data_IF_405818448617
#
_entry.id   IF_405818448617
#
_cell.length_a   1.000
_cell.length_b   1.000
_cell.length_c   1.000
_cell.angle_alpha   90.00
_cell.angle_beta   90.00
_cell.angle_gamma   90.00
#
_symmetry.space_group_name_H-M   'P 1'
#
loop_
_entity.id
_entity.type
_entity.pdbx_description
1 polymer ?
#
# COMPACT_ATOMS: atom_id res chain seq x y z
N UNK A 1 -18.40 -2.03 15.09
CA UNK A 1 -19.63 -1.71 14.91
C UNK A 1 -20.34 -0.12 14.49
N UNK A 2 -21.18 -0.07 13.95
CA UNK A 2 -21.87 1.17 13.77
C UNK A 2 -21.78 1.90 14.97
N UNK A 3 -21.21 3.39 14.47
CA UNK A 3 -22.28 4.43 15.32
C UNK A 3 -23.42 4.76 15.76
N UNK A 4 -23.62 6.01 16.66
CA UNK A 4 -24.66 6.52 16.17
C UNK A 4 -24.93 7.18 15.10
N UNK A 5 -26.50 7.27 14.20
CA UNK A 5 -26.52 8.10 13.58
C UNK A 5 -26.01 9.65 13.80
N UNK A 6 -25.27 10.26 12.84
CA UNK A 6 -25.07 11.46 13.62
C UNK A 6 -25.28 12.77 11.48
N UNK A 7 -25.20 13.33 12.29
CA UNK A 7 -24.74 14.16 10.95
C UNK A 7 -23.78 14.81 10.98
N UNK A 8 -22.80 15.03 9.70
CA UNK A 8 -21.62 15.33 9.36
C UNK A 8 -21.87 17.06 8.12
N UNK A 9 -21.26 17.82 8.64
CA UNK A 9 -21.16 19.15 8.24
C UNK A 9 -19.82 19.21 7.97
N UNK A 10 -19.43 19.32 6.38
CA UNK A 10 -18.61 19.75 5.62
C UNK A 10 -18.42 21.37 5.11
N UNK A 11 -17.18 21.69 5.65
CA UNK A 11 -16.74 23.47 5.38
C UNK A 11 -15.62 22.89 4.78
N UNK A 12 -15.12 23.85 3.54
CA UNK A 12 -13.86 23.93 2.95
C UNK A 12 -13.65 22.72 2.81
N UNK A 13 -13.86 21.67 2.42
CA UNK A 13 -13.25 20.35 2.43
C UNK A 13 -13.01 19.59 3.33
N UNK A 14 -13.40 20.05 4.32
CA UNK A 14 -13.36 19.55 5.95
C UNK A 14 -14.11 19.18 6.67
N UNK A 15 -14.20 18.47 7.36
CA UNK A 15 -15.41 17.72 8.55
C UNK A 15 -15.10 19.18 9.26
N UNK A 16 -16.46 19.52 9.28
CA UNK A 16 -16.47 21.13 10.60
C UNK A 16 -17.39 20.29 11.46
N UNK A 17 -17.99 19.75 11.64
CA UNK A 17 -18.96 19.31 12.68
C UNK A 17 -19.45 17.46 12.77
N UNK A 18 -19.63 16.74 13.65
CA UNK A 18 -19.69 15.77 13.96
C UNK A 18 -20.66 15.54 14.81
N UNK A 19 -22.31 14.85 14.40
CA UNK A 19 -23.24 14.85 15.74
C UNK A 19 -23.96 16.31 15.84
N UNK A 20 -25.29 16.36 16.03
CA UNK A 20 -25.81 17.53 16.70
C UNK A 20 -26.73 17.71 15.46
N UNK A 21 -27.80 18.06 15.18
CA UNK A 21 -27.90 19.05 13.77
C UNK A 21 -27.63 20.56 13.70
N UNK A 22 -26.46 20.60 13.44
CA UNK A 22 -25.72 21.75 13.17
C UNK A 22 -26.54 22.15 11.88
N UNK A 23 -27.01 24.25 12.01
CA UNK A 23 -27.76 24.86 11.38
C UNK A 23 -26.51 24.32 9.78
N UNK A 24 -27.02 23.36 8.84
CA UNK A 24 -26.96 23.97 7.40
C UNK A 24 -26.45 25.24 6.88
N UNK A 25 -25.56 26.15 6.53
CA UNK A 25 -25.31 27.63 6.26
C UNK A 25 -26.61 27.69 5.81
N UNK A 26 -26.57 29.22 5.26
CA UNK A 26 -26.84 29.40 4.05
C UNK A 26 -26.99 29.33 2.74
N UNK A 27 -27.68 27.98 1.73
CA UNK A 27 -26.73 27.71 0.76
C UNK A 27 -26.07 26.41 0.90
N UNK A 28 -26.17 25.93 1.83
CA UNK A 28 -25.56 24.47 2.20
C UNK A 28 -26.59 23.25 1.51
N UNK A 29 -25.73 22.16 0.84
CA UNK A 29 -25.66 21.03 -0.19
C UNK A 29 -26.42 19.92 1.04
N UNK A 30 -27.60 19.35 1.21
CA UNK A 30 -27.88 17.97 2.01
C UNK A 30 -27.59 17.06 0.96
N UNK A 31 -27.37 16.27 2.15
CA UNK A 31 -27.25 14.43 1.05
C UNK A 31 -27.87 13.63 2.41
N UNK A 32 -28.46 12.92 2.15
CA UNK A 32 -29.35 11.58 2.99
C UNK A 32 -29.04 10.44 3.09
N UNK A 33 -27.82 10.46 3.64
CA UNK A 33 -26.72 9.30 4.33
C UNK A 33 -27.92 8.17 4.28
N UNK A 34 -28.98 7.98 4.70
CA UNK A 34 -30.27 7.01 4.96
C UNK A 34 -29.46 6.46 6.10
N UNK A 35 -29.06 6.82 6.57
CA UNK A 35 -28.24 5.93 8.19
C UNK A 35 -27.14 4.88 7.88
N UNK A 36 -26.73 5.28 6.19
CA UNK A 36 -25.93 4.07 5.93
C UNK A 36 -24.54 4.29 6.75
N UNK A 37 -24.00 3.20 6.75
CA UNK A 37 -21.64 3.47 7.03
C UNK A 37 -21.21 4.32 6.89
N UNK A 38 -20.52 5.99 7.70
CA UNK A 38 -19.68 6.60 6.90
C UNK A 38 -18.41 6.17 7.35
N UNK A 39 -17.49 6.40 6.18
CA UNK A 39 -16.10 6.35 7.00
C UNK A 39 -15.16 6.77 6.06
N UNK A 40 -14.14 7.49 6.57
CA UNK A 40 -13.05 8.11 6.27
C UNK A 40 -12.90 7.61 4.83
N UNK A 41 -11.94 7.86 3.50
CA UNK A 41 -11.88 7.52 2.66
C UNK A 41 -10.67 6.43 2.28
N UNK A 42 -10.75 5.27 1.72
CA UNK A 42 -9.79 4.28 2.02
C UNK A 42 -8.38 4.82 1.00
N UNK A 43 -7.38 3.67 1.98
CA UNK A 43 -6.07 4.28 1.48
C UNK A 43 -5.17 2.85 1.16
N UNK A 44 -5.11 2.52 -0.28
CA UNK A 44 -4.60 1.58 -0.32
C UNK A 44 -3.12 2.00 -0.60
N UNK A 45 -2.06 1.24 0.51
CA UNK A 45 -0.97 1.00 0.56
C UNK A 45 0.10 0.66 0.29
N UNK A 46 -0.33 -0.70 -0.99
CA UNK A 46 0.40 -1.19 -2.30
C UNK A 46 -0.07 -1.61 -3.02
N UNK A 47 0.22 -0.81 -4.35
CA UNK A 47 -0.08 -1.06 -5.81
C UNK A 47 0.89 -1.38 -6.54
N UNK A 48 0.47 -1.33 -7.53
CA UNK A 48 1.20 -1.47 -9.51
C UNK A 48 0.53 -1.19 -10.52
N UNK A 49 0.39 0.55 -10.46
CA UNK A 49 -0.29 0.83 -11.53
C UNK A 49 0.43 0.85 -12.45
N UNK A 50 1.74 0.94 -12.79
CA UNK A 50 2.36 0.93 -13.97
C UNK A 50 2.33 -0.48 -14.58
N UNK A 51 2.16 -1.75 -13.77
CA UNK A 51 1.92 -3.07 -14.74
C UNK A 51 0.47 -3.29 -15.34
N UNK A 52 -0.90 -2.73 -14.61
CA UNK A 52 -1.78 -2.84 -15.09
C UNK A 52 -2.45 -3.55 -16.20
N UNK A 53 -3.53 -4.24 -16.41
CA UNK A 53 -3.64 -4.30 -17.63
C UNK A 53 -5.20 -4.60 -17.96
N UNK A 54 -6.06 -3.25 -16.58
CA UNK A 54 -7.06 -2.82 -16.46
C UNK A 54 -7.95 -2.01 -17.96
N UNK A 55 -8.81 -2.48 -18.13
CA UNK A 55 -9.29 -1.42 -19.61
C UNK A 55 -9.07 -2.40 -20.64
N UNK A 56 -7.79 -3.32 -20.43
CA UNK A 56 -7.06 -4.48 -22.00
C UNK A 56 -8.20 -5.24 -22.19
N UNK A 57 -8.63 -5.76 -22.90
CA UNK A 57 -8.72 -7.40 -23.26
C UNK A 57 -7.61 -8.43 -22.55
N UNK A 58 -8.42 -9.51 -22.18
CA UNK A 58 -7.72 -10.39 -21.42
C UNK A 58 -6.82 -10.90 -22.51
N UNK A 59 -5.76 -11.25 -21.52
CA UNK A 59 -4.38 -12.17 -21.82
C UNK A 59 -4.45 -13.33 -20.85
N UNK A 60 -4.23 -14.34 -21.41
CA UNK A 60 -3.54 -15.50 -20.13
C UNK A 60 -2.58 -15.13 -20.06
N UNK A 61 -2.41 -15.98 -18.81
CA UNK A 61 -0.99 -15.78 -18.31
C UNK A 61 -0.13 -16.91 -18.78
N UNK A 62 1.41 -16.55 -19.31
CA UNK A 62 2.42 -16.70 -20.18
C UNK A 62 3.38 -17.26 -19.47
N UNK A 63 3.74 -15.90 -18.01
CA UNK A 63 4.38 -15.91 -17.20
C UNK A 63 5.21 -17.33 -16.53
N UNK A 64 6.44 -17.93 -16.42
CA UNK A 64 6.66 -19.20 -15.60
C UNK A 64 6.28 -19.33 -14.55
N UNK A 65 6.90 -20.26 -13.66
CA UNK A 65 6.15 -20.58 -12.35
C UNK A 65 7.06 -19.27 -10.92
N UNK A 66 8.10 -19.12 -11.30
CA UNK A 66 9.03 -18.55 -10.63
C UNK A 66 9.49 -17.22 -11.54
N UNK A 67 10.01 -16.20 -9.91
CA UNK A 67 9.95 -14.73 -10.15
C UNK A 67 10.92 -14.24 -11.29
N UNK A 68 11.83 -15.23 -12.10
CA UNK A 68 12.62 -14.27 -12.96
C UNK A 68 11.65 -14.83 -14.35
N UNK A 69 11.24 -15.80 -14.51
CA UNK A 69 10.49 -16.04 -15.76
C UNK A 69 8.95 -15.27 -15.57
N UNK A 70 8.63 -14.67 -14.55
CA UNK A 70 7.53 -13.74 -14.48
C UNK A 70 7.85 -12.06 -15.06
N UNK A 71 9.12 -11.78 -14.03
CA UNK A 71 10.10 -10.77 -14.96
C UNK A 71 10.23 -10.50 -16.57
N UNK A 72 10.71 -11.61 -16.92
CA UNK A 72 11.31 -11.34 -18.29
C UNK A 72 9.86 -11.63 -19.37
N UNK A 73 8.94 -12.51 -19.02
CA UNK A 73 7.55 -12.07 -19.71
C UNK A 73 7.45 -10.46 -19.32
N UNK A 74 6.97 -10.08 -18.69
CA UNK A 74 6.67 -8.76 -18.00
C UNK A 74 7.66 -7.73 -18.82
N UNK A 75 8.78 -7.71 -19.00
CA UNK A 75 9.32 -6.62 -20.19
C UNK A 75 9.63 -7.33 -21.46
N UNK A 76 9.34 -8.68 -21.36
CA UNK A 76 9.45 -8.87 -23.30
C UNK A 76 7.74 -7.76 -23.77
N UNK A 77 6.55 -7.99 -22.57
CA UNK A 77 5.39 -7.52 -22.95
C UNK A 77 5.29 -5.73 -23.26
N UNK A 78 5.95 -5.40 -22.14
CA UNK A 78 5.62 -4.16 -21.69
C UNK A 78 5.74 -3.05 -23.52
N UNK A 79 6.55 -3.52 -24.08
CA UNK A 79 6.46 -2.78 -25.19
C UNK A 79 5.67 -2.51 -26.36
N UNK A 80 4.58 -3.72 -25.82
CA UNK A 80 3.58 -3.65 -26.92
C UNK A 80 1.92 -3.05 -25.82
N UNK A 81 2.57 -3.22 -24.58
CA UNK A 81 1.58 -2.15 -24.35
C UNK A 81 1.05 -0.81 -24.64
N UNK A 82 -0.29 -0.32 -24.24
CA UNK A 82 -0.74 1.09 -24.15
C UNK A 82 0.19 1.81 -23.06
N UNK A 83 0.54 2.79 -23.16
CA UNK A 83 0.91 4.04 -22.41
C UNK A 83 0.60 3.95 -21.31
N UNK A 84 1.57 3.90 -20.19
CA UNK A 84 1.51 3.94 -18.87
C UNK A 84 0.28 4.66 -17.64
N UNK A 85 0.31 6.15 -18.45
CA UNK A 85 -0.57 6.70 -18.07
C UNK A 85 -2.07 6.48 -18.52
N UNK A 86 -2.31 5.87 -19.37
CA UNK A 86 -3.67 5.51 -20.00
C UNK A 86 -3.59 4.50 -19.17
N UNK A 87 -3.35 3.43 -18.42
CA UNK A 87 -3.70 2.37 -17.95
C UNK A 87 -3.54 2.18 -16.67
N UNK A 88 -2.78 3.06 -15.99
CA UNK A 88 -2.99 3.40 -14.04
C UNK A 88 -3.72 4.54 -14.25
N UNK A 89 -4.21 5.28 -15.17
CA UNK A 89 -5.44 6.16 -15.08
C UNK A 89 -6.79 5.69 -15.36
N UNK A 90 -6.79 4.61 -15.97
CA UNK A 90 -7.80 3.70 -15.70
C UNK A 90 -8.27 3.02 -14.32
N UNK A 91 -6.96 2.32 -13.91
CA UNK A 91 -7.31 1.46 -12.71
C UNK A 91 -7.50 2.77 -12.03
N UNK A 92 -7.17 3.81 -11.79
CA UNK A 92 -7.41 4.53 -10.29
C UNK A 92 -8.82 5.39 -10.82
N UNK A 93 -9.66 5.31 -11.83
CA UNK A 93 -10.79 5.59 -11.84
C UNK A 93 -11.86 4.36 -11.51
N UNK A 94 -11.34 2.84 -12.09
CA UNK A 94 -12.06 1.97 -10.86
C UNK A 94 -11.90 2.16 -9.16
N UNK A 95 -10.43 2.36 -9.17
CA UNK A 95 -10.04 2.49 -7.92
C UNK A 95 -10.72 3.61 -6.97
N UNK A 96 -11.44 4.77 -7.22
CA UNK A 96 -11.81 6.02 -6.61
C UNK A 96 -13.44 5.15 -6.83
N UNK A 97 -13.69 5.15 -7.68
CA UNK A 97 -15.57 4.57 -7.85
C UNK A 97 -15.46 3.28 -6.83
N UNK A 98 -14.21 2.85 -5.86
CA UNK A 98 -14.67 2.17 -4.60
C UNK A 98 -14.13 2.78 -3.05
N UNK A 99 -13.80 3.85 -3.36
CA UNK A 99 -13.95 4.92 -2.11
C UNK A 99 -12.28 4.94 -2.13
N UNK A 100 -11.69 4.40 -3.10
CA UNK A 100 -9.79 4.57 -2.43
C UNK A 100 -9.57 6.54 -2.77
N UNK A 101 -9.08 7.01 -1.87
CA UNK A 101 -8.47 8.62 -1.65
C UNK A 101 -7.26 8.60 -2.09
N UNK A 102 -6.25 7.24 -1.75
CA UNK A 102 -5.20 7.73 -1.65
C UNK A 102 -4.27 5.82 -2.00
N UNK A 103 -3.50 6.42 -2.78
CA UNK A 103 -2.99 5.03 -3.33
C UNK A 103 -1.28 5.37 -3.29
N UNK A 104 -0.27 4.02 -2.67
CA UNK A 104 0.64 4.11 -2.65
C UNK A 104 1.12 2.88 -4.03
N UNK A 105 1.85 3.51 -4.99
CA UNK A 105 2.26 2.65 -6.22
C UNK A 105 3.36 2.28 -5.72
N UNK A 106 4.02 1.51 -6.31
CA UNK A 106 5.49 0.62 -6.65
C UNK A 106 5.46 0.78 -7.95
N UNK A 107 6.32 1.36 -8.70
CA UNK A 107 6.53 1.55 -9.86
C UNK A 107 8.60 1.25 -10.15
N UNK A 108 7.92 0.09 -11.60
CA UNK A 108 9.27 -0.35 -11.92
C UNK A 108 9.78 0.54 -12.58
N UNK A 109 11.52 0.28 -11.52
CA UNK A 109 12.57 1.46 -12.55
C UNK A 109 13.93 0.38 -12.68
N UNK A 110 14.41 0.02 -13.65
CA UNK A 110 15.77 -0.41 -14.42
C UNK A 110 16.06 0.24 -15.64
N UNK A 111 17.20 -0.25 -16.35
CA UNK A 111 17.82 -0.09 -17.46
C UNK A 111 16.27 -0.09 -18.81
N UNK A 112 15.84 -1.05 -18.55
CA UNK A 112 15.06 -1.23 -19.63
C UNK A 112 13.48 0.19 -19.73
N UNK A 113 13.15 -0.06 -18.70
CA UNK A 113 11.54 0.47 -18.27
C UNK A 113 12.41 2.26 -17.89
N UNK A 114 13.60 2.41 -17.71
CA UNK A 114 14.25 3.83 -17.34
C UNK A 114 12.99 4.53 -16.56
N UNK A 115 12.95 6.17 -16.46
CA UNK A 115 11.50 6.52 -15.92
C UNK A 115 10.40 6.57 -16.56
N UNK A 116 10.05 6.01 -17.33
CA UNK A 116 8.83 6.01 -18.10
C UNK A 116 7.68 5.71 -17.40
N UNK A 117 7.42 4.46 -16.71
CA UNK A 117 6.54 4.23 -15.91
C UNK A 117 6.56 5.28 -14.88
N UNK A 118 7.43 5.72 -13.96
CA UNK A 118 7.19 6.91 -13.02
C UNK A 118 6.44 8.29 -13.24
N UNK A 119 7.02 8.69 -14.79
CA UNK A 119 6.78 9.62 -15.64
C UNK A 119 5.10 9.49 -15.53
N UNK A 120 4.39 8.34 -16.41
CA UNK A 120 3.10 7.87 -16.73
C UNK A 120 2.01 7.90 -15.34
N UNK A 121 2.82 7.23 -13.96
CA UNK A 121 1.98 7.02 -13.07
C UNK A 121 1.72 8.03 -12.49
N UNK A 122 2.46 9.28 -12.30
CA UNK A 122 2.69 10.69 -11.87
C UNK A 122 1.61 11.37 -12.78
N UNK A 123 1.86 11.61 -13.92
CA UNK A 123 1.19 11.84 -15.35
C UNK A 123 -0.76 11.48 -14.82
N UNK A 124 -1.12 10.41 -15.02
CA UNK A 124 -2.20 9.87 -14.55
C UNK A 124 -2.86 10.62 -13.16
N UNK A 125 -1.99 10.47 -12.29
CA UNK A 125 -2.17 11.09 -10.65
C UNK A 125 -2.68 12.10 -11.15
N UNK A 126 -1.38 13.14 -11.66
CA UNK A 126 -1.92 14.81 -11.86
C UNK A 126 -3.53 14.75 -12.23
N UNK A 127 -3.56 14.23 -13.17
CA UNK A 127 -4.92 14.46 -13.94
C UNK A 127 -6.32 13.73 -12.97
N UNK A 128 -5.97 13.26 -12.22
CA UNK A 128 -6.96 12.84 -10.89
C UNK A 128 -6.90 13.69 -9.92
N UNK A 129 -5.91 14.73 -9.47
CA UNK A 129 -5.43 15.17 -8.05
C UNK A 129 -6.55 15.67 -7.27
N UNK A 130 -8.22 15.82 -7.93
CA UNK A 130 -8.71 16.30 -6.99
C UNK A 130 -9.49 15.11 -6.38
N UNK A 131 -9.70 13.78 -6.82
CA UNK A 131 -10.12 12.94 -6.12
C UNK A 131 -9.05 11.69 -5.41
N UNK A 132 -8.05 11.34 -5.81
CA UNK A 132 -7.37 10.73 -5.51
C UNK A 132 -5.40 11.47 -5.25
N UNK A 133 -5.26 11.28 -3.96
CA UNK A 133 -3.96 11.35 -3.79
C UNK A 133 -2.80 9.94 -4.15
N UNK A 134 -1.81 9.86 -5.04
CA UNK A 134 -0.87 9.09 -5.18
C UNK A 134 0.57 9.75 -4.89
N UNK A 135 0.97 8.40 -4.12
CA UNK A 135 2.42 8.03 -3.60
C UNK A 135 3.23 7.51 -4.68
N UNK A 136 4.38 7.59 -4.86
CA UNK A 136 5.01 6.53 -5.95
C UNK A 136 6.28 6.42 -5.12
N UNK A 137 6.72 5.30 -5.33
CA UNK A 137 7.71 4.22 -4.65
C UNK A 137 8.28 4.11 -5.67
N UNK A 138 9.61 4.04 -5.83
CA UNK A 138 10.63 4.19 -6.94
C UNK A 138 11.08 2.46 -6.73
N UNK A 139 10.87 1.29 -7.56
CA UNK A 139 10.56 -0.26 -7.49
C UNK A 139 11.76 -0.94 -8.34
N UNK A 140 12.63 -1.40 -7.90
CA UNK A 140 13.84 -1.64 -8.47
C UNK A 140 13.30 -3.67 -8.88
N UNK A 141 12.20 -3.59 -9.98
CA UNK A 141 11.65 -5.29 -10.01
C UNK A 141 12.48 -6.43 -10.35
N UNK A 142 13.73 -5.54 -11.56
CA UNK A 142 14.71 -6.33 -11.89
C UNK A 142 16.10 -6.64 -11.07
N UNK A 143 15.75 -6.05 -10.06
CA UNK A 143 16.80 -5.98 -8.63
C UNK A 143 17.97 -4.68 -8.78
N UNK A 144 18.15 -4.67 -7.76
CA UNK A 144 19.33 -3.30 -6.81
C UNK A 144 20.18 -3.96 -7.64
N UNK A 145 20.65 -4.60 -7.05
CA UNK A 145 22.24 -4.94 -7.83
C UNK A 145 22.75 -5.93 -8.90
N UNK A 146 22.11 -7.27 -9.06
CA UNK A 146 22.20 -7.56 -10.20
C UNK A 146 21.53 -7.32 -11.68
N UNK A 147 21.04 -6.39 -11.97
CA UNK A 147 20.92 -5.06 -12.84
C UNK A 147 21.56 -3.96 -12.83
N UNK A 148 22.77 -4.19 -13.53
CA UNK A 148 23.55 -2.79 -13.51
C UNK A 148 23.13 -1.36 -14.24
N UNK A 149 22.80 0.08 -13.30
CA UNK A 149 22.64 0.88 -13.71
C UNK A 149 21.15 0.85 -12.52
N UNK A 150 20.26 0.22 -12.38
CA UNK A 150 19.49 0.00 -11.67
C UNK A 150 19.77 1.10 -10.46
N UNK A 151 20.58 1.32 -9.82
CA UNK A 151 20.75 2.02 -8.28
C UNK A 151 20.66 3.40 -8.80
N UNK A 152 20.96 3.84 -9.78
CA UNK A 152 21.20 5.35 -10.61
C UNK A 152 20.37 5.75 -10.71
N UNK A 153 19.49 4.76 -11.38
CA UNK A 153 17.79 5.04 -11.66
C UNK A 153 17.29 5.10 -10.71
N UNK A 154 17.18 4.50 -9.84
CA UNK A 154 16.03 4.67 -8.41
C UNK A 154 16.70 6.11 -8.06
N UNK A 155 17.62 6.85 -7.52
CA UNK A 155 18.09 7.79 -7.37
C UNK A 155 17.58 8.93 -7.79
N UNK A 156 17.60 8.61 -9.14
CA UNK A 156 17.10 9.41 -10.31
C UNK A 156 15.59 9.49 -10.35
N UNK A 157 14.79 8.79 -10.18
CA UNK A 157 13.63 8.71 -9.83
C UNK A 157 13.10 8.95 -8.64
N UNK A 158 13.72 8.96 -7.40
CA UNK A 158 13.45 10.14 -5.87
C UNK A 158 13.43 11.50 -6.72
N UNK A 159 14.86 11.92 -6.91
CA UNK A 159 14.98 12.98 -7.59
C UNK A 159 13.66 13.69 -8.75
N UNK A 160 13.24 12.38 -9.46
CA UNK A 160 12.05 13.12 -10.38
C UNK A 160 10.91 13.17 -9.62
N UNK A 161 10.32 12.69 -8.45
CA UNK A 161 9.16 12.72 -7.48
C UNK A 161 8.68 11.76 -6.96
N UNK A 162 9.22 10.22 -7.01
CA UNK A 162 9.14 9.63 -5.97
C UNK A 162 8.94 10.27 -4.86
N UNK A 163 7.97 9.55 -3.54
CA UNK A 163 7.79 10.11 -2.37
C UNK A 163 8.72 9.13 -1.70
N UNK A 164 9.12 7.72 -1.96
CA UNK A 164 10.20 6.54 -1.55
C UNK A 164 10.72 6.05 -2.36
N UNK A 165 11.90 5.52 -1.53
CA UNK A 165 12.75 4.50 -2.80
C UNK A 165 12.40 2.73 -2.05
N UNK A 166 12.26 2.17 -2.80
CA UNK A 166 11.96 0.60 -2.72
C UNK A 166 13.34 -0.55 -3.00
N UNK A 167 12.67 -2.06 -2.38
CA UNK A 167 13.83 -2.55 -2.58
C UNK A 167 13.00 -4.04 -2.60
N UNK A 168 13.63 -5.23 -3.42
CA UNK A 168 13.26 -5.97 -3.99
C UNK A 168 13.55 -7.34 -2.97
N UNK A 169 13.81 -8.38 -1.97
CA UNK A 169 13.94 -9.47 -1.77
C UNK A 169 15.81 -9.53 -1.53
N UNK A 170 16.12 -8.39 -1.05
CA UNK A 170 17.64 -8.31 -0.91
C UNK A 170 18.76 -9.44 -0.48
N UNK A 171 17.80 -10.36 -0.29
CA UNK A 171 18.80 -11.90 0.00
C UNK A 171 18.34 -12.51 -0.95
N UNK A 172 17.32 -13.05 -1.21
CA UNK A 172 16.67 -13.56 -2.22
C UNK A 172 17.15 -13.78 -3.76
N UNK A 173 17.06 -12.52 -4.18
CA UNK A 173 16.84 -11.54 -5.25
C UNK A 173 18.47 -11.27 -5.59
N UNK A 174 18.89 -10.03 -4.53
CA UNK A 174 20.16 -9.68 -5.31
C UNK A 174 21.12 -10.34 -4.52
N UNK A 175 20.99 -11.08 -3.58
CA UNK A 175 22.44 -12.19 -3.19
C UNK A 175 23.06 -11.01 -1.85
N UNK A 176 23.03 -9.96 -2.52
CA UNK A 176 23.82 -8.95 -1.19
C UNK A 176 23.09 -8.54 -0.48
N UNK A 177 22.05 -9.12 0.94
CA UNK A 177 21.37 -8.08 1.70
C UNK A 177 22.02 -7.32 2.52
N UNK A 178 23.36 -6.91 2.55
CA UNK A 178 24.01 -5.99 3.58
C UNK A 178 23.80 -4.79 2.40
N UNK A 179 24.91 -5.05 1.00
CA UNK A 179 24.73 -3.92 -0.21
C UNK A 179 23.55 -3.26 -0.88
N UNK A 180 22.69 -4.44 -1.10
CA UNK A 180 21.01 -3.95 -1.43
C UNK A 180 20.44 -3.03 -0.72
N UNK A 181 20.39 -2.85 1.11
CA UNK A 181 20.03 -2.24 2.25
C UNK A 181 20.74 -0.84 2.30
N UNK A 182 22.09 -0.99 1.95
CA UNK A 182 23.33 -0.25 2.27
C UNK A 182 22.37 1.08 0.79
N UNK A 183 22.01 0.46 -0.41
CA UNK A 183 21.97 1.11 -1.54
C UNK A 183 20.60 1.95 -0.99
N UNK A 184 19.33 1.24 -0.79
CA UNK A 184 18.52 1.62 -0.35
C UNK A 184 18.23 2.95 0.80
N UNK A 185 19.12 2.36 1.82
CA UNK A 185 18.46 3.73 2.86
C UNK A 185 19.88 4.81 2.53
N UNK A 186 20.54 4.44 1.69
CA UNK A 186 21.65 5.60 1.32
C UNK A 186 20.57 6.65 0.27
N UNK A 187 19.81 6.17 -0.48
CA UNK A 187 18.98 7.03 -1.51
C UNK A 187 17.68 7.41 -0.30
N UNK A 188 17.50 6.92 0.61
CA UNK A 188 16.72 7.80 1.52
C UNK A 188 16.52 8.81 2.18
N UNK A 189 18.22 8.26 2.92
CA UNK A 189 18.85 9.55 3.44
C UNK A 189 19.16 10.64 2.71
N UNK A 190 19.83 10.22 1.35
CA UNK A 190 20.47 10.95 0.98
C UNK A 190 18.97 12.61 0.12
N UNK A 191 17.89 12.08 0.22
CA UNK A 191 16.83 12.75 -0.79
C UNK A 191 15.73 12.73 0.81
N UNK A 192 15.83 12.46 1.80
CA UNK A 192 15.04 12.35 3.16
C UNK A 192 13.81 11.98 2.87
N UNK A 193 13.17 10.58 1.77
CA UNK A 193 12.14 9.72 1.28
C UNK A 193 12.18 8.95 2.38
N UNK A 194 10.85 7.99 2.24
CA UNK A 194 10.22 7.22 2.32
C UNK A 194 11.20 6.32 1.98
N UNK A 195 11.11 4.79 3.19
CA UNK A 195 11.52 3.66 2.53
C UNK A 195 10.46 2.31 2.30
N UNK A 196 10.23 1.82 1.25
CA UNK A 196 9.14 0.55 1.11
C UNK A 196 9.92 -0.42 0.51
N UNK A 197 10.05 -1.53 1.04
CA UNK A 197 10.70 -3.14 0.76
C UNK A 197 10.11 -4.16 0.64
N UNK A 198 9.66 -4.41 -0.64
CA UNK A 198 9.10 -5.98 -0.93
C UNK A 198 10.32 -7.03 -0.55
N UNK A 199 9.46 -8.28 0.57
CA UNK A 199 10.45 -9.14 1.01
C UNK A 199 9.26 -10.40 1.22
N UNK A 200 9.82 -10.83 0.57
CA UNK A 200 9.03 -12.10 0.08
C UNK A 200 10.01 -13.36 0.46
N UNK A 201 10.72 -13.48 1.30
CA UNK A 201 11.92 -14.05 1.60
C UNK A 201 11.26 -15.24 3.31
N UNK A 202 11.99 -16.30 3.26
CA UNK A 202 10.92 -16.73 4.37
C UNK A 202 11.30 -17.19 5.39
N UNK A 203 11.35 -17.57 6.90
CA UNK A 203 11.95 -18.29 7.69
C UNK A 203 12.93 -17.27 8.45
N UNK A 204 13.98 -17.95 8.93
CA UNK A 204 15.29 -17.30 9.15
C UNK A 204 15.90 -16.44 8.38
N UNK A 205 15.74 -16.22 6.84
CA UNK A 205 16.56 -15.41 6.16
C UNK A 205 15.49 -14.61 6.24
N UNK A 206 14.32 -14.16 6.04
CA UNK A 206 13.79 -13.20 5.56
C UNK A 206 13.66 -12.71 7.36
N UNK A 207 13.51 -13.60 8.30
CA UNK A 207 13.50 -12.37 9.61
C UNK A 207 14.63 -11.95 9.91
N UNK A 208 16.17 -12.49 9.61
CA UNK A 208 17.08 -11.65 9.69
C UNK A 208 17.53 -10.43 8.80
N UNK A 209 16.36 -10.28 7.73
CA UNK A 209 16.00 -9.18 7.02
C UNK A 209 15.84 -8.31 7.37
N UNK A 210 14.37 -8.63 8.16
CA UNK A 210 13.65 -7.51 8.88
C UNK A 210 14.44 -6.96 10.21
N UNK A 211 15.30 -7.44 10.90
CA UNK A 211 15.79 -7.39 12.00
C UNK A 211 17.22 -6.27 11.23
N UNK A 212 17.78 -6.48 10.15
CA UNK A 212 18.39 -5.66 9.39
C UNK A 212 17.76 -4.64 9.11
N UNK A 213 16.70 -4.08 8.75
CA UNK A 213 16.15 -3.40 8.43
C UNK A 213 15.83 -2.36 9.74
N UNK A 214 15.46 -3.42 10.77
CA UNK A 214 14.88 -2.49 12.05
C UNK A 214 16.64 -1.91 12.71
N UNK A 215 17.54 -2.64 12.40
CA UNK A 215 18.82 -1.43 12.78
C UNK A 215 19.34 -0.50 12.08
N UNK A 216 19.14 -0.49 10.25
CA UNK A 216 19.13 0.24 9.50
C UNK A 216 17.90 1.69 9.98
N UNK A 217 16.81 1.26 10.22
CA UNK A 217 15.94 2.91 10.37
C UNK A 217 16.44 3.20 11.77
N UNK A 218 17.08 2.40 12.87
CA UNK A 218 17.17 2.67 14.16
C UNK A 218 18.51 3.69 13.86
N UNK A 219 19.31 3.56 13.02
CA UNK A 219 21.01 3.98 12.94
C UNK A 219 20.95 5.52 12.17
N UNK A 220 19.53 5.44 11.33
CA UNK A 220 19.11 6.61 10.30
C UNK A 220 18.90 7.83 11.10
N UNK A 221 17.60 7.24 12.08
CA UNK A 221 16.52 7.88 12.49
C UNK A 221 15.41 8.15 11.65
N UNK A 222 15.21 6.96 10.95
CA UNK A 222 13.85 6.83 10.06
C UNK A 222 12.71 6.20 10.63
N UNK A 223 12.52 6.41 12.03
CA UNK A 223 11.19 6.05 12.87
C UNK A 223 10.06 6.22 11.89
N UNK A 224 9.30 5.87 11.73
CA UNK A 224 7.87 5.65 11.35
C UNK A 224 7.96 6.24 9.93
N UNK A 225 9.01 5.75 9.06
CA UNK A 225 9.15 6.25 7.58
C UNK A 225 9.42 5.37 6.69
N UNK A 226 9.24 3.54 7.19
CA UNK A 226 9.73 2.60 6.59
C UNK A 226 8.65 1.65 6.73
N UNK A 227 8.29 1.08 5.73
CA UNK A 227 7.50 0.40 5.47
C UNK A 227 8.02 -1.31 4.77
N UNK A 228 7.64 -2.40 5.67
CA UNK A 228 8.18 -3.61 4.61
C UNK A 228 6.99 -4.17 4.20
N UNK A 229 6.62 -4.77 2.88
CA UNK A 229 5.99 -5.38 2.15
C UNK A 229 5.90 -6.75 2.10
N UNK A 230 4.58 -7.36 2.57
CA UNK A 230 4.66 -9.06 2.21
C UNK A 230 4.98 -9.29 3.75
N UNK A 231 6.38 -9.23 4.07
CA UNK A 231 7.17 -9.42 5.45
C UNK A 231 6.89 -11.09 5.94
N UNK A 232 6.98 -11.98 4.66
CA UNK A 232 6.22 -13.58 4.97
C UNK A 232 6.63 -14.38 6.35
N UNK A 233 7.74 -13.88 6.19
CA UNK A 233 8.57 -14.63 7.67
C UNK A 233 7.96 -14.11 8.86
N UNK A 234 7.43 -13.07 9.37
CA UNK A 234 6.69 -12.45 10.55
C UNK A 234 5.62 -14.01 11.14
N UNK A 235 5.04 -14.43 9.97
CA UNK A 235 3.73 -15.40 10.50
C UNK A 235 4.55 -17.02 10.39
N UNK A 236 5.66 -17.19 10.07
CA UNK A 236 6.02 -18.49 10.43
C UNK A 236 7.05 -18.24 11.34
N UNK A 237 8.12 -17.66 12.09
CA UNK A 237 8.85 -17.53 12.90
C UNK A 237 8.59 -17.82 14.05
N UNK A 238 9.64 -18.97 15.56
CA UNK A 238 8.82 -19.36 16.88
C UNK A 238 8.72 -17.74 16.94
N UNK A 239 7.56 -17.79 18.47
CA UNK A 239 7.37 -17.10 18.67
C UNK A 239 8.16 -16.09 20.57
N UNK A 240 9.59 -16.46 20.52
CA UNK A 240 10.43 -15.54 20.75
C UNK A 240 10.99 -15.21 20.16
N UNK A 241 11.63 -15.12 18.60
CA UNK A 241 11.81 -14.54 17.35
C UNK A 241 10.70 -13.20 16.81
N UNK A 242 9.71 -13.64 16.87
CA UNK A 242 8.49 -13.04 16.85
C UNK A 242 8.30 -11.60 17.72
N UNK A 243 8.35 -11.82 19.05
CA UNK A 243 8.29 -10.98 20.09
C UNK A 243 9.44 -9.76 19.94
N UNK A 244 10.61 -10.45 19.71
CA UNK A 244 11.95 -9.52 19.21
C UNK A 244 11.70 -8.59 18.01
N UNK A 245 11.36 -9.43 17.03
CA UNK A 245 10.42 -8.69 15.34
C UNK A 245 9.67 -7.69 16.02
N UNK A 246 8.88 -7.88 16.75
CA UNK A 246 7.68 -7.27 16.78
C UNK A 246 8.15 -5.98 17.49
N UNK A 247 8.35 -6.22 18.86
CA UNK A 247 8.95 -5.15 19.39
C UNK A 247 9.68 -4.05 18.55
N UNK A 248 10.94 -4.59 18.22
CA UNK A 248 12.07 -3.89 17.02
C UNK A 248 10.64 -2.52 15.81
N UNK A 249 9.94 -3.57 15.22
CA UNK A 249 8.62 -2.47 14.26
C UNK A 249 8.17 -1.83 15.14
N UNK A 250 7.46 -1.83 16.33
CA UNK A 250 6.98 -1.21 17.54
C UNK A 250 7.55 0.29 17.43
N UNK A 251 8.73 -0.13 17.95
CA UNK A 251 9.80 1.09 18.83
C UNK A 251 10.13 1.92 17.67
N UNK A 252 10.53 1.20 16.17
CA UNK A 252 11.00 2.24 14.98
C UNK A 252 9.28 2.21 14.27
N UNK A 253 8.15 2.16 14.81
CA UNK A 253 6.93 2.73 13.57
C UNK A 253 7.38 2.07 12.38
N UNK A 254 7.67 0.94 11.94
CA UNK A 254 7.57 0.13 10.88
C UNK A 254 6.81 -0.20 10.49
N UNK A 255 5.84 0.05 9.41
CA UNK A 255 4.55 -0.47 8.83
C UNK A 255 5.06 -1.72 8.11
N UNK A 256 3.79 -2.98 8.29
CA UNK A 256 4.18 -3.75 7.50
C UNK A 256 3.05 -3.74 6.48
N UNK A 257 3.33 -4.25 5.32
CA UNK A 257 2.14 -4.47 4.34
C UNK A 257 1.72 -5.97 3.53
N UNK A 258 0.51 -5.76 3.91
CA UNK A 258 -0.15 -6.98 3.34
C UNK A 258 -1.21 -6.82 2.17
N UNK A 259 -1.50 -8.19 1.39
CA UNK A 259 -2.05 -7.80 0.15
C UNK A 259 -2.92 -9.39 0.27
N UNK A 260 -3.02 -9.45 1.44
CA UNK A 260 -3.49 -10.99 1.78
C UNK A 260 -3.35 -11.97 0.69
N UNK A 261 -2.60 -12.44 0.80
CA UNK A 261 -2.12 -13.40 -0.38
C UNK A 261 -2.94 -14.76 -0.44
N UNK A 262 -2.72 -15.21 -1.35
CA UNK A 262 -3.70 -16.39 -1.81
C UNK A 262 -2.90 -17.93 -1.34
N UNK A 263 -1.55 -17.51 -1.35
CA UNK A 263 -0.65 -19.48 -1.14
C UNK A 263 0.11 -19.04 0.03
N UNK A 264 0.02 -17.80 1.09
CA UNK A 264 1.09 -17.58 2.11
C UNK A 264 -0.20 -17.57 3.14
N UNK A 265 0.93 -18.04 4.41
CA UNK A 265 0.31 -17.83 5.74
C UNK A 265 -0.45 -15.73 5.93
N UNK A 266 -1.30 -15.61 6.22
CA UNK A 266 -1.40 -14.61 6.61
C UNK A 266 -0.68 -14.04 7.51
N UNK A 267 -0.34 -12.30 7.69
CA UNK A 267 0.11 -11.68 9.09
C UNK A 267 -0.67 -12.37 10.45
N UNK A 268 -0.06 -12.47 11.28
CA UNK A 268 -0.54 -12.40 12.47
C UNK A 268 -1.03 -11.37 13.06
N UNK A 269 -2.54 -10.42 12.66
CA UNK A 269 -2.92 -9.23 12.42
C UNK A 269 -2.86 -9.27 14.17
N UNK A 270 -3.70 -9.66 14.87
CA UNK A 270 -4.30 -9.37 16.34
C UNK A 270 -2.91 -9.48 16.73
N UNK A 271 -1.62 -10.03 16.78
CA UNK A 271 -0.54 -10.32 17.39
C UNK A 271 0.24 -9.36 17.14
N UNK A 272 0.33 -8.48 16.35
CA UNK A 272 0.84 -7.91 15.72
C UNK A 272 0.26 -6.08 16.21
N UNK A 273 -1.35 -5.90 16.53
CA UNK A 273 -1.77 -4.99 16.60
C UNK A 273 -1.46 -5.15 18.42
N UNK A 274 -1.57 -6.37 18.85
CA UNK A 274 -1.05 -6.09 20.50
C UNK A 274 0.61 -5.97 20.91
N UNK A 275 1.45 -5.78 20.02
CA UNK A 275 2.57 -5.37 20.05
C UNK A 275 2.83 -3.90 19.34
N UNK A 276 1.95 -3.24 19.20
CA UNK A 276 1.88 -2.01 18.72
C UNK A 276 2.47 -1.58 17.42
N UNK A 277 2.61 -2.76 16.26
CA UNK A 277 2.95 -3.01 14.98
C UNK A 277 1.53 -2.23 14.17
N UNK A 278 1.77 -1.48 13.20
CA UNK A 278 1.00 -0.80 12.03
C UNK A 278 0.77 -2.11 10.97
N UNK A 279 0.01 -2.41 10.93
CA UNK A 279 -0.48 -3.34 9.97
C UNK A 279 -1.25 -2.15 8.60
N UNK A 280 -1.09 -2.43 7.13
CA UNK A 280 -1.84 -1.91 6.09
C UNK A 280 -2.25 -2.54 5.12
N UNK A 281 -3.50 -2.00 4.02
CA UNK A 281 -3.50 -3.49 3.32
C UNK A 281 -3.08 -2.73 2.17
N UNK A 282 -3.01 -3.32 0.81
CA UNK A 282 -2.62 -3.20 -0.29
C UNK A 282 -3.11 -4.28 -1.18
N UNK A 283 -3.64 -3.61 -2.52
CA UNK A 283 -4.84 -4.70 -3.79
C UNK A 283 -2.78 -5.57 -4.18
N UNK A 284 -2.12 -5.24 -4.25
CA UNK A 284 -1.03 -5.47 -4.89
C UNK A 284 -0.91 -5.49 -6.40
N UNK A 285 -0.51 -6.36 -7.55
CA UNK A 285 -0.91 -6.58 -8.78
C UNK A 285 -2.56 -6.46 -9.31
N UNK A 286 -3.21 -5.57 -10.25
CA UNK A 286 -4.43 -5.65 -10.50
C UNK A 286 -3.92 -6.13 -11.90
N UNK A 287 -4.72 -6.94 -12.14
CA UNK A 287 -4.90 -7.74 -13.54
C UNK A 287 -4.09 -7.23 -14.32
N UNK A 288 -2.79 -7.99 -13.98
CA UNK A 288 -1.22 -7.51 -14.88
C UNK A 288 -1.13 -8.96 -15.40
N UNK A 289 0.49 -8.76 -16.02
CA UNK A 289 0.69 -10.51 -16.39
C UNK A 289 1.27 -11.48 -15.14
N UNK A 290 1.37 -11.00 -14.04
CA UNK A 290 1.35 -12.24 -12.78
C UNK A 290 0.17 -12.52 -12.47
N UNK A 291 -0.64 -11.86 -12.29
CA UNK A 291 -2.28 -12.51 -11.85
C UNK A 291 -3.54 -11.63 -12.65
N UNK A 292 -4.18 -12.56 -12.85
CA UNK A 292 -5.83 -12.06 -13.37
C UNK A 292 -6.74 -11.15 -12.38
N UNK A 293 -6.42 -11.32 -11.40
CA UNK A 293 -7.23 -10.75 -10.34
C UNK A 293 -6.89 -9.53 -9.58
N UNK A 294 -7.84 -8.88 -8.80
CA UNK A 294 -8.27 -7.72 -8.68
C UNK A 294 -8.95 -6.71 -9.12
N UNK A 295 -10.25 -5.88 -8.60
CA UNK A 295 -10.62 -4.74 -9.27
C UNK A 295 -10.93 -3.70 -8.92
N UNK A 296 -9.76 -3.13 -8.11
CA UNK A 296 -9.33 -2.02 -7.39
C UNK A 296 -10.48 -1.81 -6.17
N UNK A 297 -11.41 -3.01 -5.56
CA UNK A 297 -11.79 -2.84 -4.72
C UNK A 297 -11.35 -3.45 -3.07
N UNK A 298 -10.47 -1.90 -2.47
CA UNK A 298 -10.20 -2.58 -1.19
C UNK A 298 -11.11 -2.86 0.06
N UNK A 299 -12.52 -2.77 0.26
CA UNK A 299 -12.94 -3.52 1.04
C UNK A 299 -13.44 -4.63 0.78
N UNK A 300 -13.36 -5.19 -0.44
CA UNK A 300 -13.33 -6.91 -0.87
C UNK A 300 -11.99 -7.68 -0.77
N UNK A 301 -10.95 -6.77 -0.71
CA UNK A 301 -9.40 -7.36 -0.04
C UNK A 301 -9.49 -7.24 1.35
N UNK A 302 -9.97 -6.36 1.83
CA UNK A 302 -10.17 -6.41 3.15
C UNK A 302 -10.88 -7.67 4.21
N UNK A 303 -12.31 -8.06 3.09
CA UNK A 303 -12.88 -8.76 3.93
C UNK A 303 -12.58 -10.09 3.08
N UNK A 304 -11.55 -10.19 1.76
CA UNK A 304 -10.32 -11.45 2.02
C UNK A 304 -9.56 -11.82 2.89
N UNK A 305 -8.55 -10.61 3.64
CA UNK A 305 -7.77 -10.90 4.84
C UNK A 305 -8.63 -11.04 5.90
N UNK A 306 -10.05 -10.96 6.35
CA UNK A 306 -10.53 -10.75 7.61
C UNK A 306 -10.91 -12.54 7.34
N UNK A 307 -11.45 -13.06 6.20
CA UNK A 307 -11.75 -14.06 6.28
C UNK A 307 -10.37 -15.30 5.90
N UNK A 308 -9.23 -14.89 5.32
CA UNK A 308 -8.02 -15.76 5.55
C UNK A 308 -7.45 -15.33 6.91
N UNK A 309 -7.78 -14.53 7.64
CA UNK A 309 -8.02 -14.87 9.15
C UNK A 309 -8.37 -15.35 9.69
N UNK A 310 -9.11 -16.10 9.29
CA UNK A 310 -10.50 -16.92 10.19
C UNK A 310 -11.23 -15.93 11.32
N UNK A 311 -11.35 -14.44 10.94
CA UNK A 311 -11.78 -13.73 11.79
C UNK A 311 -13.39 -13.99 11.68
N UNK A 312 -14.43 -13.47 12.54
CA UNK A 312 -15.74 -13.68 13.00
C UNK A 312 -16.41 -12.71 13.52
N UNK A 313 -15.78 -12.02 15.04
CA UNK A 313 -15.90 -11.42 15.61
C UNK A 313 -15.86 -10.35 15.22
N UNK A 314 -16.91 -9.09 15.54
CA UNK A 314 -16.67 -7.89 15.10
C UNK A 314 -15.93 -7.19 14.95
N UNK A 315 -14.93 -7.09 16.41
CA UNK A 315 -13.34 -6.30 16.87
C UNK A 315 -12.40 -6.56 15.32
N UNK A 316 -12.77 -7.95 15.12
CA UNK A 316 -11.39 -8.54 14.35
C UNK A 316 -11.67 -8.44 12.34
N UNK A 317 -13.17 -8.60 12.22
CA UNK A 317 -13.19 -7.55 11.09
C UNK A 317 -13.10 -5.74 10.95
N UNK A 318 -13.25 -5.44 12.20
CA UNK A 318 -13.02 -3.92 12.46
C UNK A 318 -11.56 -3.45 12.20
N UNK A 319 -10.82 -4.94 12.57
CA UNK A 319 -9.15 -4.85 12.65
C UNK A 319 -8.66 -5.00 10.92
N UNK A 320 -9.51 -6.23 10.39
CA UNK A 320 -9.65 -6.09 9.17
C UNK A 320 -9.26 -4.61 7.76
N UNK A 321 -10.82 -4.43 8.83
CA UNK A 321 -11.01 -3.10 7.77
C UNK A 321 -10.10 -1.86 8.19
N UNK A 322 -9.48 -1.59 9.85
CA UNK A 322 -8.74 -0.74 10.53
C UNK A 322 -7.32 -0.43 9.13
N UNK A 323 -6.80 -1.94 8.46
CA UNK A 323 -5.35 -1.72 7.43
C UNK A 323 -5.71 -1.34 6.45
N UNK A 324 -7.19 -1.15 6.09
CA UNK A 324 -7.79 -0.47 4.60
C UNK A 324 -7.69 1.02 4.83
N UNK A 325 -7.75 1.72 6.24
CA UNK A 325 -8.21 2.63 6.73
C UNK A 325 -7.14 3.48 7.33
N UNK A 326 -7.16 3.26 8.72
CA UNK A 326 -6.28 4.17 9.34
C UNK A 326 -4.61 3.67 9.69
N UNK A 327 -4.47 2.13 9.18
CA UNK A 327 -3.28 1.38 9.25
C UNK A 327 -2.39 1.88 8.05
N UNK A 328 -3.65 2.19 6.77
CA UNK A 328 -2.43 2.65 5.63
C UNK A 328 -2.54 4.23 5.77
N UNK A 329 -3.49 5.03 6.09
CA UNK A 329 -2.97 6.41 6.80
C UNK A 329 -1.45 6.26 7.68
N UNK A 330 -1.72 5.86 8.73
CA UNK A 330 -0.32 5.74 9.78
C UNK A 330 0.75 5.31 8.33
N UNK A 331 0.55 4.09 7.63
CA UNK A 331 1.90 3.52 6.82
C UNK A 331 2.46 4.64 6.05
N UNK A 332 1.55 5.49 5.20
CA UNK A 332 1.96 6.85 4.66
C UNK A 332 1.82 8.22 5.01
N UNK A 333 1.93 8.27 6.57
CA UNK A 333 1.80 9.60 7.28
C UNK A 333 1.06 10.45 6.40
N UNK A 334 -0.57 10.00 7.02
CA UNK A 334 -1.69 11.19 6.78
C UNK A 334 -1.93 11.62 7.74
N UNK A 335 -1.39 12.92 7.77
CA UNK A 335 -1.57 13.59 9.03
C UNK A 335 -3.25 13.89 9.21
N UNK A 336 -3.77 14.18 9.82
CA UNK A 336 -5.38 14.11 10.00
C UNK A 336 -6.37 13.76 9.45
N UNK A 337 -6.03 12.28 8.97
CA UNK A 337 -6.85 10.63 8.52
C UNK A 337 -8.04 10.71 9.66
N UNK A 338 -9.52 10.58 9.30
CA UNK A 338 -10.68 10.10 10.12
C UNK A 338 -11.65 10.78 9.67
N UNK A 339 -12.42 10.81 10.79
CA UNK A 339 -13.85 11.32 11.18
C UNK A 339 -13.73 12.52 11.69
N UNK A 340 -13.44 12.99 12.48
CA UNK A 340 -12.81 14.26 13.42
C UNK A 340 -13.05 15.50 12.95
N UNK A 341 -13.69 16.42 13.65
CA UNK A 341 -13.63 17.65 13.05
C UNK A 341 -12.19 18.38 12.56
N UNK A 342 -12.18 18.90 11.67
CA UNK A 342 -11.00 19.21 11.39
C UNK A 342 -9.83 18.67 10.07
N UNK A 343 -10.58 16.71 10.18
CA UNK A 343 -10.22 15.64 9.21
C UNK A 343 -10.61 16.52 7.92
N UNK A 344 -9.72 16.12 6.57
CA UNK A 344 -10.02 15.87 5.40
C UNK A 344 -11.41 15.18 5.08
N UNK A 345 -12.78 15.88 4.36
CA UNK A 345 -13.61 15.29 3.98
C UNK A 345 -13.49 14.27 3.02
N UNK A 346 -13.01 13.39 2.59
CA UNK A 346 -12.59 12.58 1.76
C UNK A 346 -13.77 11.04 2.43
N UNK A 347 -15.00 11.07 2.19
CA UNK A 347 -15.59 10.06 2.72
C UNK A 347 -16.33 9.24 2.13
N UNK A 348 -16.64 7.86 2.45
CA UNK A 348 -17.14 6.98 1.92
C UNK A 348 -18.21 6.19 2.51
N UNK A 349 -19.57 6.12 2.01
CA UNK A 349 -20.63 5.93 2.62
C UNK A 349 -21.08 4.26 2.00
N UNK A 350 -21.13 3.34 2.72
CA UNK A 350 -21.55 2.19 2.59
C UNK A 350 -22.73 1.75 2.90
N UNK A 351 -23.47 0.95 1.35
CA UNK A 351 -24.59 0.63 2.08
C UNK A 351 -25.35 -0.44 3.14
N UNK A 352 -24.55 -0.03 4.78
CA UNK A 352 -24.35 -1.06 5.46
C UNK A 352 -24.61 -0.35 6.93
N UNK A 353 -25.51 -0.74 8.37
CA UNK A 353 -25.60 -0.57 9.17
C UNK A 353 -24.35 -0.67 10.07
N UNK A 354 -23.53 -1.68 9.63
CA UNK A 354 -22.05 -2.08 10.38
C UNK A 354 -21.22 -2.44 9.58
N UNK A 355 -19.61 -2.65 10.09
CA UNK A 355 -18.73 -2.55 9.27
C UNK A 355 -19.17 -4.24 8.82
N UNK A 356 -19.56 -4.89 9.77
CA UNK A 356 -19.71 -6.63 9.71
C UNK A 356 -21.05 -7.08 8.85
N UNK A 357 -21.76 -5.88 8.60
CA UNK A 357 -22.91 -6.09 7.69
C UNK A 357 -23.06 -5.85 6.47
N UNK A 358 -21.85 -5.35 5.58
CA UNK A 358 -21.42 -5.30 4.44
C UNK A 358 -21.27 -6.51 3.54
#
# INVERSE_FOLDING_TARGET
MGGPLSDVVVDDGRIAVVGGAGPGGEGAIEFDGGGELLLPGLVDAHAHLDKTLWGLPWRSHTGGPDLAGLIANERAARRHLPPVTERAGALLDACITHGVTTVRSHVDVDPDAGLGGVEGVLAAAEARRDQVTVEVVAFPQSGMLVEPGTAELMNAAVAAGCAAVGGLDPAGFDRDPVRHLDVVFGIAERHGCKVDIHLHDRGELGAWQIEAIIARTRALGLAGRVTVSHAFAVATVPDERFARIAAGLAEQRISLATVAPGRTEPLPLRRLRDAGVNVCLGQDGIRDLWSPYGNGDLMERAALLAWRSGFRGDDDIELALDTATFGGARALGIDGYGLDPGSPADLVLLPAATVAGR
#
